data_IF_240247305391
#
_entry.id   IF_240247305391
#
_cell.length_a   1.000
_cell.length_b   1.000
_cell.length_c   1.000
_cell.angle_alpha   90.00
_cell.angle_beta   90.00
_cell.angle_gamma   90.00
#
_symmetry.space_group_name_H-M   'P 1'
#
loop_
_entity.id
_entity.type
_entity.pdbx_description
1 polymer ?
#
# COMPACT_ATOMS: atom_id res chain seq x y z
N UNK A 1 -55.24 -29.83 -61.94
CA UNK A 1 -55.47 -29.23 -60.23
C UNK A 1 -54.15 -29.16 -59.65
N UNK A 2 -53.09 -28.33 -59.84
CA UNK A 2 -51.75 -28.43 -59.53
C UNK A 2 -52.30 -27.29 -58.07
N UNK A 3 -52.15 -28.00 -56.76
CA UNK A 3 -51.86 -27.10 -55.62
C UNK A 3 -50.08 -26.32 -55.78
N UNK A 4 -49.70 -25.66 -55.54
CA UNK A 4 -48.38 -24.63 -55.43
C UNK A 4 -48.14 -25.33 -53.86
N UNK A 5 -47.53 -25.36 -53.21
CA UNK A 5 -47.02 -25.00 -52.01
C UNK A 5 -46.08 -23.93 -51.70
N UNK A 6 -46.55 -23.09 -51.02
CA UNK A 6 -45.96 -21.84 -50.85
C UNK A 6 -44.37 -22.13 -49.96
N UNK A 7 -43.63 -22.21 -50.30
CA UNK A 7 -41.90 -22.65 -49.08
C UNK A 7 -42.11 -21.26 -48.09
N UNK A 8 -42.59 -21.25 -47.16
CA UNK A 8 -42.54 -20.20 -45.94
C UNK A 8 -40.79 -20.18 -45.92
N UNK A 9 -39.83 -18.87 -46.67
CA UNK A 9 -38.74 -18.35 -46.25
C UNK A 9 -38.92 -18.10 -45.20
N UNK A 10 -37.82 -18.45 -44.10
CA UNK A 10 -37.41 -18.19 -42.43
C UNK A 10 -36.45 -16.94 -42.90
N UNK A 11 -36.93 -15.97 -42.38
CA UNK A 11 -36.71 -14.71 -42.11
C UNK A 11 -35.34 -14.85 -41.59
N UNK A 12 -33.78 -15.28 -41.63
CA UNK A 12 -33.13 -15.36 -40.70
C UNK A 12 -33.17 -13.55 -40.16
N UNK A 13 -33.63 -13.65 -38.98
CA UNK A 13 -32.56 -12.02 -38.23
C UNK A 13 -31.61 -12.28 -38.34
N UNK A 14 -30.89 -11.51 -38.84
CA UNK A 14 -29.74 -10.28 -39.06
C UNK A 14 -29.64 -10.13 -37.63
N UNK A 15 -28.94 -10.36 -36.27
CA UNK A 15 -29.02 -10.19 -35.38
C UNK A 15 -27.63 -9.36 -35.21
N UNK A 16 -26.96 -8.59 -35.89
CA UNK A 16 -25.34 -7.66 -35.67
C UNK A 16 -25.44 -6.93 -34.96
N UNK A 17 -24.78 -7.21 -33.58
CA UNK A 17 -24.52 -6.35 -32.59
C UNK A 17 -23.72 -5.31 -33.41
N UNK A 18 -24.05 -4.27 -33.15
CA UNK A 18 -22.95 -3.45 -33.44
C UNK A 18 -22.19 -3.03 -32.34
N UNK A 19 -21.12 -3.46 -32.39
CA UNK A 19 -20.02 -3.25 -31.58
C UNK A 19 -19.31 -2.29 -31.16
N UNK A 20 -19.37 -0.93 -32.32
CA UNK A 20 -19.12 0.27 -32.14
C UNK A 20 -19.05 1.19 -30.71
N UNK A 21 -20.63 1.29 -30.23
CA UNK A 21 -20.93 1.70 -29.20
C UNK A 21 -20.08 1.08 -27.62
N UNK A 22 -20.13 -0.46 -27.82
CA UNK A 22 -19.63 -1.11 -26.57
C UNK A 22 -18.04 -0.93 -26.94
N UNK A 23 -17.36 -1.18 -27.98
CA UNK A 23 -16.01 -0.67 -28.00
C UNK A 23 -15.47 1.07 -27.56
N UNK A 24 -16.48 1.70 -27.83
CA UNK A 24 -15.94 3.04 -27.57
C UNK A 24 -16.19 3.08 -25.83
N UNK A 25 -17.69 2.18 -25.09
CA UNK A 25 -17.28 2.88 -23.81
C UNK A 25 -16.05 1.77 -22.94
N UNK A 26 -16.08 0.57 -23.69
CA UNK A 26 -14.61 0.00 -23.30
C UNK A 26 -13.10 0.94 -23.53
N UNK A 27 -12.94 1.50 -24.35
CA UNK A 27 -11.93 2.01 -24.65
C UNK A 27 -11.66 3.42 -23.78
N UNK A 28 -13.04 4.42 -23.40
CA UNK A 28 -12.81 5.20 -22.52
C UNK A 28 -12.78 4.84 -21.01
N UNK A 29 -13.12 3.57 -20.49
CA UNK A 29 -13.02 2.63 -19.53
C UNK A 29 -11.33 2.46 -19.18
N UNK A 30 -10.69 1.92 -20.35
CA UNK A 30 -9.56 1.82 -20.54
C UNK A 30 -8.45 2.71 -20.11
N UNK A 31 -8.96 4.16 -21.15
CA UNK A 31 -8.13 5.05 -20.46
C UNK A 31 -8.66 5.58 -19.13
N UNK A 32 -9.58 5.74 -18.64
CA UNK A 32 -9.84 6.08 -17.31
C UNK A 32 -9.19 5.44 -16.29
N UNK A 33 -9.07 4.21 -16.54
CA UNK A 33 -7.81 3.38 -15.90
C UNK A 33 -6.72 3.25 -15.97
N UNK A 34 -6.23 3.54 -16.97
CA UNK A 34 -4.73 3.77 -17.48
C UNK A 34 -4.38 4.93 -16.77
N UNK A 35 -5.13 6.18 -16.90
CA UNK A 35 -4.69 7.22 -16.14
C UNK A 35 -4.58 7.48 -14.01
N UNK A 36 -5.70 6.49 -14.07
CA UNK A 36 -6.03 6.41 -12.44
C UNK A 36 -5.11 5.30 -11.68
N UNK A 37 -4.72 4.43 -12.32
CA UNK A 37 -3.58 3.25 -11.92
C UNK A 37 -2.62 3.92 -11.16
N UNK A 38 -1.86 4.81 -11.90
CA UNK A 38 -0.52 5.57 -11.20
C UNK A 38 -0.74 6.32 -10.16
N UNK A 39 -1.79 6.88 -10.57
CA UNK A 39 -2.64 8.01 -8.86
C UNK A 39 -2.56 7.27 -7.73
N UNK A 40 -3.42 5.85 -8.00
CA UNK A 40 -3.61 5.10 -6.88
C UNK A 40 -2.62 4.53 -6.12
N UNK A 41 -1.18 4.27 -7.15
CA UNK A 41 -0.22 3.41 -6.94
C UNK A 41 1.24 4.33 -6.45
N UNK A 42 0.42 5.69 -6.60
CA UNK A 42 1.55 6.59 -5.58
C UNK A 42 1.75 6.11 -4.03
N UNK A 43 1.82 5.25 -3.63
CA UNK A 43 2.09 4.59 -1.85
C UNK A 43 3.57 5.66 -1.79
N UNK A 44 3.74 5.10 -0.35
CA UNK A 44 4.69 5.70 -0.23
C UNK A 44 6.00 4.88 -0.75
N UNK A 45 6.98 4.93 -1.16
CA UNK A 45 7.98 4.49 -1.64
C UNK A 45 9.62 5.07 -0.74
N UNK A 46 9.79 3.56 -0.17
CA UNK A 46 11.37 3.79 0.46
C UNK A 46 12.26 2.70 0.25
N UNK A 47 13.28 2.85 -0.54
CA UNK A 47 14.52 2.22 -0.80
C UNK A 47 14.72 2.05 0.84
N UNK A 48 14.70 0.88 1.69
CA UNK A 48 14.90 1.29 2.73
C UNK A 48 16.36 0.58 3.33
N UNK A 49 17.51 0.65 3.76
CA UNK A 49 19.02 0.11 3.90
C UNK A 49 18.57 -1.52 4.56
N UNK A 50 19.68 -1.88 3.80
CA UNK A 50 20.17 -3.41 3.90
C UNK A 50 20.40 -3.76 5.33
N UNK A 51 19.51 -4.89 5.58
CA UNK A 51 20.24 -5.55 7.25
C UNK A 51 20.37 -6.72 6.79
N UNK A 52 21.34 -7.37 7.95
CA UNK A 52 21.61 -8.94 7.80
C UNK A 52 20.78 -9.60 9.16
N UNK A 53 20.62 -10.22 9.28
CA UNK A 53 19.70 -11.32 10.59
C UNK A 53 18.69 -10.24 11.03
N UNK A 54 17.81 -10.38 9.97
CA UNK A 54 16.44 -9.57 10.34
C UNK A 54 15.55 -10.64 10.87
N UNK A 55 14.30 -10.06 12.02
CA UNK A 55 13.52 -11.10 12.17
C UNK A 55 12.28 -10.80 11.65
N UNK A 56 11.57 -11.47 10.26
CA UNK A 56 10.18 -11.42 9.57
C UNK A 56 9.03 -11.73 10.23
N UNK A 57 8.91 -10.10 10.10
CA UNK A 57 7.46 -9.93 10.82
C UNK A 57 6.92 -9.29 9.42
N UNK A 58 5.88 -10.19 9.86
CA UNK A 58 4.42 -10.18 8.66
C UNK A 58 3.67 -8.73 8.90
N UNK A 59 3.78 -7.97 7.73
CA UNK A 59 2.72 -6.59 8.42
C UNK A 59 1.41 -7.19 8.24
N UNK A 60 0.52 -6.25 9.01
CA UNK A 60 -0.72 -6.33 9.43
C UNK A 60 -1.65 -5.07 8.96
N UNK A 61 -2.67 -4.91 8.31
CA UNK A 61 -3.19 -3.50 7.94
C UNK A 61 -3.68 -2.99 9.32
N UNK A 62 -3.44 -2.97 10.50
CA UNK A 62 -3.29 -2.73 11.92
C UNK A 62 -2.56 -2.29 12.10
N UNK A 63 -1.05 -2.40 11.35
CA UNK A 63 0.23 -1.81 11.74
C UNK A 63 0.21 -0.26 11.35
N UNK A 64 0.60 0.37 12.43
CA UNK A 64 1.28 2.01 11.81
C UNK A 64 2.70 1.82 11.79
N UNK A 65 2.39 2.05 10.80
CA UNK A 65 3.64 2.87 10.16
C UNK A 65 4.15 3.57 9.99
N UNK A 66 5.11 4.30 10.23
CA UNK A 66 5.66 5.94 9.61
C UNK A 66 7.07 5.84 8.97
N UNK A 67 6.47 6.55 7.75
CA UNK A 67 7.56 6.52 6.85
C UNK A 67 8.04 7.62 6.60
N UNK A 68 9.18 7.93 5.79
CA UNK A 68 9.93 9.12 5.54
C UNK A 68 10.67 8.48 4.19
N UNK A 69 10.34 9.59 3.07
CA UNK A 69 11.13 9.85 2.02
C UNK A 69 12.65 9.92 2.06
N UNK A 70 12.95 9.50 1.10
CA UNK A 70 14.39 10.23 0.43
C UNK A 70 14.70 12.13 0.73
N UNK A 71 13.62 12.88 0.65
CA UNK A 71 13.40 14.23 1.03
C UNK A 71 13.35 14.55 2.24
N UNK A 72 13.10 13.77 3.28
CA UNK A 72 12.34 13.68 4.60
C UNK A 72 11.53 14.45 4.96
N UNK A 73 10.31 13.83 3.91
CA UNK A 73 8.71 14.23 4.01
C UNK A 73 7.95 12.73 4.63
N UNK A 74 7.16 12.94 5.82
CA UNK A 74 6.49 12.39 6.50
C UNK A 74 5.19 11.76 5.80
N UNK A 75 5.25 10.46 5.79
CA UNK A 75 3.99 9.33 5.69
C UNK A 75 3.34 8.44 6.75
N UNK A 76 2.57 8.41 7.20
CA UNK A 76 1.54 7.69 7.85
C UNK A 76 0.68 6.82 7.42
N UNK A 77 0.87 5.55 7.59
CA UNK A 77 0.18 4.46 6.45
C UNK A 77 -0.24 4.87 4.90
N UNK A 78 0.90 5.17 4.67
CA UNK A 78 0.79 5.66 3.54
C UNK A 78 0.52 7.29 2.21
N UNK A 79 -0.28 7.80 3.40
CA UNK A 79 -0.50 9.22 3.64
C UNK A 79 0.37 10.44 3.92
N UNK A 80 0.92 11.35 3.10
CA UNK A 80 1.52 12.39 3.82
C UNK A 80 1.30 13.50 4.27
N UNK A 81 1.79 13.69 5.25
CA UNK A 81 1.78 14.26 6.32
C UNK A 81 2.72 15.82 6.60
N UNK A 82 2.38 17.05 6.94
CA UNK A 82 3.57 17.88 7.44
C UNK A 82 4.39 17.58 8.23
N UNK A 83 5.59 17.93 8.91
CA UNK A 83 6.06 17.26 10.20
C UNK A 83 5.48 17.79 11.17
N UNK A 84 5.07 18.72 11.49
CA UNK A 84 4.27 19.69 12.48
C UNK A 84 2.87 18.75 13.29
N UNK A 85 2.06 18.30 11.86
CA UNK A 85 0.99 17.27 11.64
C UNK A 85 1.35 16.10 12.56
N UNK A 86 2.57 15.54 12.29
CA UNK A 86 2.98 13.61 12.46
C UNK A 86 2.47 13.47 14.12
N UNK A 87 3.04 14.45 14.86
CA UNK A 87 2.93 14.11 16.60
C UNK A 87 1.62 14.21 16.72
N UNK A 88 0.66 14.80 16.47
CA UNK A 88 -1.06 14.86 16.88
C UNK A 88 -1.71 13.91 16.45
N UNK A 89 -1.55 13.84 14.78
CA UNK A 89 -2.14 12.31 14.22
C UNK A 89 -1.40 11.09 15.08
N UNK A 90 -0.29 10.73 15.37
CA UNK A 90 0.09 9.54 15.48
C UNK A 90 -0.57 9.45 17.67
N UNK A 91 -0.17 10.81 17.66
CA UNK A 91 -1.47 10.69 19.83
C UNK A 91 -2.70 10.71 19.03
N UNK A 92 -3.50 10.59 17.79
CA UNK A 92 -4.38 10.21 17.60
C UNK A 92 -4.86 8.94 17.57
N UNK A 93 -4.19 8.17 16.66
CA UNK A 93 -4.69 6.91 16.09
C UNK A 93 -4.01 5.99 17.65
N UNK A 94 -2.86 6.33 18.11
CA UNK A 94 -2.51 5.38 19.44
C UNK A 94 -3.61 5.51 20.85
N UNK A 95 -4.69 6.86 20.59
CA UNK A 95 -5.42 7.19 21.57
C UNK A 95 -6.88 6.65 21.88
N UNK A 96 -7.52 6.40 20.10
CA UNK A 96 -8.39 6.07 19.26
C UNK A 96 -8.20 4.77 18.98
N UNK A 97 -7.40 4.33 18.58
CA UNK A 97 -7.69 3.21 17.42
C UNK A 97 -6.53 1.91 18.38
N UNK A 98 -5.32 2.27 18.91
CA UNK A 98 -4.09 1.23 19.29
C UNK A 98 -3.65 1.39 20.80
N UNK A 99 -4.72 1.32 21.69
CA UNK A 99 -4.57 1.69 22.74
C UNK A 99 -3.62 0.79 23.75
N UNK A 100 -3.34 -0.88 23.64
CA UNK A 100 -3.03 -1.46 24.22
C UNK A 100 -1.54 -1.38 23.78
N UNK A 101 -1.80 -1.94 21.97
CA UNK A 101 -0.20 -1.97 21.59
C UNK A 101 0.11 -1.03 20.85
N UNK A 102 1.15 0.26 21.39
CA UNK A 102 2.11 1.69 21.08
C UNK A 102 3.10 0.86 20.33
N UNK A 103 2.83 0.05 19.32
CA UNK A 103 4.36 -0.18 18.20
C UNK A 103 4.57 0.66 17.13
N UNK A 104 5.32 1.11 16.69
CA UNK A 104 5.24 1.49 15.63
C UNK A 104 6.30 1.07 14.42
N UNK A 105 6.00 1.01 13.47
CA UNK A 105 6.73 0.65 12.56
C UNK A 105 7.28 1.78 11.46
N UNK A 106 9.14 1.64 11.51
CA UNK A 106 9.75 3.07 10.93
C UNK A 106 10.04 2.48 9.97
N UNK A 107 9.80 3.47 8.74
CA UNK A 107 10.30 3.13 7.04
C UNK A 107 10.79 3.91 7.14
N UNK A 108 11.93 4.38 6.61
CA UNK A 108 13.15 5.19 6.32
C UNK A 108 14.23 4.76 5.30
N UNK A 109 14.14 6.40 4.08
CA UNK A 109 14.79 5.78 2.75
C UNK A 109 16.32 5.57 3.60
N UNK A 110 17.15 5.06 2.72
CA UNK A 110 18.24 4.52 2.97
C UNK A 110 19.45 5.59 3.25
N UNK A 111 18.74 6.79 2.34
CA UNK A 111 20.21 8.31 2.28
C UNK A 111 19.61 9.02 3.23
N UNK A 112 18.73 9.01 3.90
CA UNK A 112 18.14 9.36 5.08
C UNK A 112 19.44 10.05 5.84
N UNK A 113 19.67 11.30 6.77
CA UNK A 113 20.83 11.39 7.56
C UNK A 113 20.04 10.82 9.45
N UNK A 114 21.15 10.71 9.65
CA UNK A 114 20.84 10.12 11.11
C UNK A 114 20.01 10.92 11.59
N UNK A 115 20.33 12.30 12.13
CA UNK A 115 19.40 13.40 12.74
C UNK A 115 17.87 13.16 11.83
N UNK A 116 17.80 12.96 10.78
CA UNK A 116 16.54 13.12 10.60
C UNK A 116 15.13 12.07 11.28
N UNK A 117 16.32 10.65 11.53
CA UNK A 117 15.99 9.74 11.51
C UNK A 117 15.36 9.96 13.01
N UNK A 118 16.25 10.57 14.27
CA UNK A 118 15.94 11.04 15.78
C UNK A 118 15.14 11.88 15.89
N UNK A 119 14.75 12.74 15.01
CA UNK A 119 13.69 13.54 14.67
C UNK A 119 12.31 12.81 14.44
N UNK A 120 12.20 11.95 13.64
CA UNK A 120 11.21 11.24 13.47
C UNK A 120 10.87 10.59 14.59
N UNK A 121 11.76 9.46 15.65
CA UNK A 121 11.67 8.96 16.70
C UNK A 121 11.55 9.89 17.82
N UNK A 122 11.59 10.95 17.72
CA UNK A 122 11.46 11.85 18.92
C UNK A 122 10.18 11.89 19.05
N UNK A 123 9.56 12.23 17.64
CA UNK A 123 8.32 12.92 17.45
C UNK A 123 7.06 11.39 17.70
N UNK A 124 7.50 10.54 17.26
CA UNK A 124 7.00 9.43 17.83
C UNK A 124 6.68 8.80 19.04
N UNK A 125 8.02 9.07 19.85
CA UNK A 125 7.66 8.94 21.55
C UNK A 125 7.26 10.40 21.79
N UNK A 126 7.36 11.49 21.09
CA UNK A 126 6.30 12.50 22.40
C UNK A 126 4.38 12.30 21.48
N UNK A 127 4.53 11.39 20.91
CA UNK A 127 3.31 10.98 20.55
C UNK A 127 2.84 9.83 21.77
N UNK A 128 3.45 9.18 22.43
CA UNK A 128 3.60 8.02 23.62
C UNK A 128 3.96 6.67 22.64
N UNK A 129 3.92 6.71 21.30
CA UNK A 129 5.11 4.98 21.49
C UNK A 129 6.22 4.74 21.80
N UNK A 130 5.48 3.79 22.91
CA UNK A 130 6.39 2.88 23.26
C UNK A 130 7.74 1.83 22.56
N UNK A 131 7.31 1.21 21.65
CA UNK A 131 7.84 0.55 20.87
C UNK A 131 8.17 0.80 19.67
N UNK A 132 9.22 1.64 19.27
CA UNK A 132 9.93 1.25 17.60
C UNK A 132 10.51 0.42 17.01
N UNK A 133 9.89 -0.03 16.30
CA UNK A 133 10.70 -0.99 14.93
C UNK A 133 11.13 -0.56 14.04
N UNK A 134 12.26 -0.45 14.13
CA UNK A 134 12.81 -0.26 12.59
C UNK A 134 12.65 -1.37 11.03
N UNK A 135 11.88 -1.19 9.97
CA UNK A 135 11.92 -2.10 8.90
C UNK A 135 13.51 -1.57 7.97
N UNK A 136 13.61 -2.59 7.92
CA UNK A 136 15.17 -2.69 6.99
C UNK A 136 14.81 -4.02 5.54
N UNK A 137 15.40 -4.30 4.64
CA UNK A 137 15.36 -4.98 3.73
C UNK A 137 16.46 -6.42 3.89
N UNK A 138 16.33 -7.08 3.86
CA UNK A 138 16.78 -8.44 4.02
C UNK A 138 17.89 -8.32 2.54
N UNK A 139 19.46 -8.05 3.32
CA UNK A 139 20.52 -8.31 2.45
C UNK A 139 20.69 -9.29 1.56
N UNK A 140 20.83 -9.07 0.11
CA UNK A 140 20.48 -10.03 -1.14
C UNK A 140 21.60 -11.10 -0.63
N UNK A 141 21.22 -12.41 -0.95
CA UNK A 141 22.28 -13.49 -0.40
C UNK A 141 22.95 -14.27 1.12
N UNK A 142 22.09 -13.19 1.98
CA UNK A 142 22.75 -13.52 3.21
C UNK A 142 21.09 -14.12 3.64
N UNK A 143 21.02 -14.92 4.69
CA UNK A 143 19.84 -15.98 5.73
C UNK A 143 19.90 -15.44 6.40
N UNK A 144 18.69 -14.94 7.40
CA UNK A 144 18.51 -14.92 8.72
C UNK A 144 19.06 -15.92 9.71
N UNK A 145 19.80 -15.72 10.67
CA UNK A 145 20.11 -16.62 11.55
C UNK A 145 19.32 -16.52 12.94
N UNK A 146 18.20 -15.35 12.60
CA UNK A 146 17.96 -14.98 14.35
C UNK A 146 16.28 -15.84 14.16
N UNK A 147 15.87 -16.97 14.64
CA UNK A 147 14.28 -17.60 14.76
C UNK A 147 13.80 -16.76 15.31
N UNK A 148 12.41 -16.81 14.76
CA UNK A 148 11.00 -15.91 15.84
C UNK A 148 10.78 -16.56 17.03
N UNK A 149 11.60 -15.93 18.39
CA UNK A 149 11.26 -16.28 19.00
C UNK A 149 9.78 -15.33 19.70
N UNK A 150 8.92 -14.91 18.67
CA UNK A 150 7.45 -15.07 19.54
C UNK A 150 6.98 -16.08 20.03
N UNK A 151 7.36 -17.06 19.93
CA UNK A 151 6.44 -18.31 20.00
C UNK A 151 6.61 -18.72 21.93
N UNK A 152 7.16 -18.21 22.38
CA UNK A 152 7.85 -18.53 23.74
C UNK A 152 7.26 -17.34 24.74
N UNK A 153 6.15 -16.25 25.27
CA UNK A 153 5.73 -16.12 26.29
C UNK A 153 5.15 -17.04 27.17
N UNK A 154 5.02 -17.13 28.14
CA UNK A 154 3.69 -18.45 28.68
C UNK A 154 2.97 -17.67 29.32
#
# INVERSE_FOLDING_TARGET
>A
MAISASSGGKEAVNADINVTPMADVMLVLLIIFMITAPLIAAGFEADMPDGINLIGVEETPDDVVLGMDRSGNFFINTRPYAKNAVQAELARIYTTEHTQDRILYLKAHQDLTMEKIQEAIALARAAGVVVIAAEVDQQLGTTSQVSTERERAP
#
